data_IF_443713103941
#
_entry.id   IF_443713103941
#
_cell.length_a   1.000
_cell.length_b   1.000
_cell.length_c   1.000
_cell.angle_alpha   90.00
_cell.angle_beta   90.00
_cell.angle_gamma   90.00
#
_symmetry.space_group_name_H-M   'P 1'
#
loop_
_entity.id
_entity.type
_entity.pdbx_description
1 polymer ?
#
# COMPACT_ATOMS: atom_id res chain seq x y z
N UNK A 1 -8.07 -12.28 -34.04
CA UNK A 1 -7.18 -12.31 -32.56
C UNK A 1 -6.40 -12.75 -32.80
N UNK A 2 -4.75 -12.16 -32.94
CA UNK A 2 -3.56 -12.78 -32.15
C UNK A 2 -3.63 -13.90 -31.24
N UNK A 3 -3.24 -14.86 -30.94
CA UNK A 3 -2.55 -15.86 -29.88
C UNK A 3 -1.62 -15.92 -29.72
N UNK A 4 -1.30 -15.90 -28.61
CA UNK A 4 0.55 -16.76 -28.28
C UNK A 4 0.30 -17.94 -27.21
N UNK A 5 1.17 -19.20 -27.82
CA UNK A 5 0.35 -20.73 -27.43
C UNK A 5 1.93 -21.05 -26.68
N UNK A 6 2.95 -20.04 -27.14
CA UNK A 6 4.31 -20.44 -26.29
C UNK A 6 5.99 -19.35 -26.64
N UNK A 7 6.50 -19.46 -25.92
CA UNK A 7 7.60 -18.71 -25.25
C UNK A 7 8.33 -18.05 -26.66
N UNK A 8 8.45 -18.82 -28.20
CA UNK A 8 8.78 -17.71 -29.49
C UNK A 8 8.48 -17.42 -29.68
N UNK A 9 6.31 -17.31 -29.82
CA UNK A 9 5.85 -16.19 -30.28
C UNK A 9 5.45 -14.97 -29.59
N UNK A 10 5.69 -15.18 -28.32
CA UNK A 10 5.76 -14.37 -27.28
C UNK A 10 7.03 -13.20 -27.49
N UNK A 11 8.45 -14.41 -27.29
CA UNK A 11 9.63 -13.53 -27.44
C UNK A 11 9.50 -12.64 -29.22
N UNK A 12 9.12 -12.98 -29.98
CA UNK A 12 8.84 -12.36 -31.83
C UNK A 12 7.74 -11.55 -31.34
N UNK A 13 6.72 -11.16 -30.76
CA UNK A 13 5.54 -10.53 -30.04
C UNK A 13 6.64 -9.42 -29.56
N UNK A 14 7.00 -9.39 -28.48
CA UNK A 14 8.01 -8.80 -27.75
C UNK A 14 8.81 -7.54 -28.57
N UNK A 15 9.30 -8.51 -29.62
CA UNK A 15 10.41 -8.01 -30.35
C UNK A 15 9.89 -6.80 -31.56
N UNK A 16 8.56 -7.31 -31.64
CA UNK A 16 7.76 -6.41 -32.56
C UNK A 16 7.24 -5.14 -32.15
N UNK A 17 6.65 -4.86 -30.73
CA UNK A 17 6.44 -3.89 -29.63
C UNK A 17 7.94 -3.32 -29.55
N UNK A 18 8.93 -3.71 -29.27
CA UNK A 18 9.97 -2.88 -29.13
C UNK A 18 10.61 -1.96 -30.12
N UNK A 19 10.14 -2.66 -31.38
CA UNK A 19 10.30 -1.65 -32.64
C UNK A 19 9.34 -0.64 -32.75
N UNK A 20 8.90 -0.69 -31.92
CA UNK A 20 7.75 0.29 -32.16
C UNK A 20 7.54 1.43 -31.54
N UNK A 21 8.22 1.00 -29.59
CA UNK A 21 9.12 1.26 -29.16
C UNK A 21 10.25 2.61 -29.34
N UNK A 22 11.05 1.97 -29.90
CA UNK A 22 12.46 2.47 -30.13
C UNK A 22 11.45 3.43 -31.29
N UNK A 23 10.71 3.49 -32.14
CA UNK A 23 10.67 4.62 -33.15
C UNK A 23 9.88 5.92 -32.73
N UNK A 24 9.04 5.20 -31.34
CA UNK A 24 8.26 5.99 -30.98
C UNK A 24 6.44 6.35 -31.56
N UNK A 25 5.87 6.26 -30.06
CA UNK A 25 4.44 5.97 -30.90
C UNK A 25 3.64 7.43 -31.58
N UNK A 26 4.18 8.58 -31.78
CA UNK A 26 3.69 9.82 -32.18
C UNK A 26 4.29 9.34 -34.02
N UNK A 27 4.49 8.24 -34.29
CA UNK A 27 5.02 8.06 -35.71
C UNK A 27 4.48 6.89 -36.09
N UNK A 28 4.04 6.26 -35.49
CA UNK A 28 2.98 5.12 -35.74
C UNK A 28 1.57 5.40 -37.09
N UNK A 29 1.47 4.64 -37.97
CA UNK A 29 0.50 4.72 -38.60
C UNK A 29 -0.93 4.06 -38.05
N UNK A 30 -1.90 4.32 -38.40
CA UNK A 30 -3.34 3.62 -37.78
C UNK A 30 -2.98 2.73 -38.13
N UNK A 31 -2.30 1.62 -38.89
CA UNK A 31 -1.91 -0.17 -39.44
C UNK A 31 -1.25 -0.61 -38.31
N UNK A 32 -0.06 0.23 -37.35
CA UNK A 32 0.85 0.26 -36.87
C UNK A 32 0.12 0.22 -35.19
N UNK A 33 -0.37 1.09 -35.26
CA UNK A 33 -1.42 1.47 -34.16
C UNK A 33 -2.46 -0.05 -33.47
N UNK A 34 -3.21 -0.17 -34.43
CA UNK A 34 -3.90 -1.61 -33.87
C UNK A 34 -3.10 -2.58 -34.17
N UNK A 35 -2.24 -3.04 -34.83
CA UNK A 35 -1.60 -3.98 -34.66
C UNK A 35 -0.51 -4.16 -33.17
N UNK A 36 -0.01 -2.88 -33.18
CA UNK A 36 0.71 -2.63 -31.61
C UNK A 36 -0.21 -3.55 -30.67
N UNK A 37 -2.02 -2.60 -30.70
CA UNK A 37 -2.96 -2.98 -29.21
C UNK A 37 -3.02 -4.41 -29.51
N UNK A 38 -3.55 -5.16 -31.03
CA UNK A 38 -3.74 -6.46 -30.79
C UNK A 38 -2.27 -7.23 -30.60
N UNK A 39 -1.56 -7.31 -30.69
CA UNK A 39 0.18 -7.24 -30.13
C UNK A 39 -0.17 -7.41 -28.54
N UNK A 40 -0.10 -6.26 -27.71
CA UNK A 40 -0.35 -6.08 -26.29
C UNK A 40 -1.55 -6.93 -25.69
N UNK A 41 -2.56 -7.06 -26.28
CA UNK A 41 -3.76 -7.85 -25.43
C UNK A 41 -3.39 -9.46 -25.79
N UNK A 42 -2.46 -9.66 -26.81
CA UNK A 42 -2.31 -11.22 -27.13
C UNK A 42 -1.25 -11.60 -25.71
N UNK A 43 -0.26 -10.45 -25.60
CA UNK A 43 0.71 -10.42 -24.60
C UNK A 43 0.63 -10.74 -22.96
N UNK A 44 -0.40 -9.66 -22.84
CA UNK A 44 -0.97 -9.67 -21.57
C UNK A 44 -1.86 -10.89 -21.07
N UNK A 45 -2.71 -11.24 -21.84
CA UNK A 45 -3.04 -13.04 -22.02
C UNK A 45 -2.47 -14.31 -21.54
N UNK A 46 -1.21 -13.86 -22.43
CA UNK A 46 -0.11 -14.90 -21.89
C UNK A 46 0.67 -14.73 -20.95
N UNK A 47 1.28 -13.70 -20.50
CA UNK A 47 1.79 -13.40 -19.11
C UNK A 47 1.19 -14.16 -18.18
N UNK A 48 -0.52 -13.10 -18.10
CA UNK A 48 -1.30 -14.06 -16.85
C UNK A 48 -1.23 -15.20 -16.87
N UNK A 49 -1.18 -16.32 -17.27
CA UNK A 49 -1.16 -17.61 -17.76
C UNK A 49 0.67 -18.18 -16.90
N UNK A 50 1.35 -17.90 -18.19
CA UNK A 50 2.55 -18.18 -18.16
C UNK A 50 3.63 -17.56 -16.61
N UNK A 51 3.04 -15.94 -16.46
CA UNK A 51 4.12 -15.44 -15.57
C UNK A 51 3.37 -14.78 -14.26
N UNK A 52 2.72 -15.52 -13.66
CA UNK A 52 1.49 -14.78 -13.10
C UNK A 52 1.91 -14.37 -12.00
N UNK A 53 1.52 -12.57 -11.64
CA UNK A 53 2.38 -11.69 -10.55
C UNK A 53 2.36 -12.40 -9.13
N UNK A 54 3.45 -12.09 -8.36
CA UNK A 54 3.49 -13.11 -7.34
C UNK A 54 2.78 -12.15 -6.32
N UNK A 55 1.30 -12.07 -5.86
CA UNK A 55 0.63 -11.36 -5.03
C UNK A 55 0.95 -12.20 -3.78
N UNK A 56 1.99 -11.87 -3.43
CA UNK A 56 2.38 -11.30 -1.69
C UNK A 56 1.46 -11.05 -0.85
N UNK A 57 0.04 -11.69 -0.48
CA UNK A 57 -0.98 -10.96 0.21
C UNK A 57 -0.97 -10.40 1.31
N UNK A 58 -1.19 -9.59 1.84
CA UNK A 58 -1.42 -8.60 3.46
C UNK A 58 -2.07 -9.88 4.40
N UNK A 59 -1.29 -10.02 5.80
CA UNK A 59 -1.76 -10.41 6.39
C UNK A 59 -3.59 -10.87 6.62
N UNK A 60 -3.88 -9.30 6.90
CA UNK A 60 -5.17 -8.74 6.98
C UNK A 60 -6.13 -9.10 5.45
N UNK A 61 -5.74 -9.50 4.48
CA UNK A 61 -5.82 -10.24 3.40
C UNK A 61 -6.54 -11.78 3.20
N UNK A 62 -5.06 -11.94 3.99
CA UNK A 62 -5.63 -13.65 4.56
C UNK A 62 -6.76 -13.71 5.74
N UNK A 63 -6.74 -13.01 6.75
CA UNK A 63 -7.87 -13.13 7.39
C UNK A 63 -9.46 -12.89 6.48
N UNK A 64 -9.35 -11.91 5.75
CA UNK A 64 -10.71 -11.73 5.09
C UNK A 64 -10.94 -12.92 4.24
N UNK A 65 -10.08 -13.09 3.81
CA UNK A 65 -10.08 -14.46 2.57
C UNK A 65 -10.60 -16.01 3.76
N UNK A 66 -10.13 -15.71 4.69
CA UNK A 66 -10.46 -17.17 5.45
C UNK A 66 -12.15 -17.09 6.21
N UNK A 67 -12.03 -15.58 6.60
CA UNK A 67 -13.73 -15.26 6.77
C UNK A 67 -14.67 -15.46 5.57
N UNK A 68 -14.29 -14.90 4.84
CA UNK A 68 -15.19 -15.12 3.58
C UNK A 68 -15.64 -16.93 2.95
N UNK A 69 -14.03 -17.11 3.13
CA UNK A 69 -14.23 -19.08 2.82
C UNK A 69 -14.82 -19.80 3.63
N UNK A 70 -15.08 -19.39 5.10
CA UNK A 70 -16.02 -20.32 5.80
C UNK A 70 -17.29 -19.56 6.19
N UNK A 71 -17.47 -18.67 5.45
CA UNK A 71 -18.90 -17.68 6.15
C UNK A 71 -18.32 -17.28 7.60
N UNK A 72 -17.45 -17.17 8.27
CA UNK A 72 -17.05 -16.46 9.73
C UNK A 72 -17.28 -14.65 9.82
N UNK A 73 -17.87 -14.88 11.05
CA UNK A 73 -18.46 -13.25 11.34
C UNK A 73 -16.55 -12.76 12.21
N UNK A 74 -16.31 -11.43 12.29
CA UNK A 74 -15.20 -11.27 13.44
C UNK A 74 -15.13 -12.04 14.27
N UNK A 75 -16.36 -12.34 15.39
CA UNK A 75 -16.66 -12.90 16.71
C UNK A 75 -16.11 -14.13 16.60
N UNK A 76 -17.24 -14.84 14.96
CA UNK A 76 -16.81 -16.64 15.61
C UNK A 76 -15.50 -16.78 15.22
N UNK A 77 -14.75 -16.11 14.10
CA UNK A 77 -12.93 -16.40 13.79
C UNK A 77 -11.93 -15.99 15.17
N UNK A 78 -12.26 -15.04 15.88
CA UNK A 78 -11.33 -14.79 17.02
C UNK A 78 -12.09 -15.94 18.19
N UNK A 79 -13.63 -16.33 18.24
CA UNK A 79 -13.45 -18.10 18.68
C UNK A 79 -12.55 -18.93 18.67
N UNK A 80 -12.85 -18.93 17.29
CA UNK A 80 -11.90 -20.07 16.25
C UNK A 80 -10.62 -20.31 16.90
N UNK A 81 -10.19 -18.99 16.48
CA UNK A 81 -8.71 -18.45 16.69
C UNK A 81 -7.81 -18.33 18.03
N UNK A 82 -9.03 -18.63 19.24
CA UNK A 82 -8.72 -18.36 20.56
C UNK A 82 -8.07 -16.74 21.07
N UNK A 83 -8.54 -15.89 20.30
CA UNK A 83 -7.80 -14.35 20.23
C UNK A 83 -9.20 -13.36 20.66
N UNK A 84 -8.99 -12.57 21.45
CA UNK A 84 -9.97 -11.64 21.61
C UNK A 84 -10.62 -10.79 20.49
N UNK A 85 -12.02 -10.34 20.46
CA UNK A 85 -12.68 -9.95 18.72
C UNK A 85 -11.94 -8.41 18.68
N UNK A 86 -11.54 -7.67 19.81
CA UNK A 86 -10.16 -6.48 19.70
C UNK A 86 -9.66 -6.96 18.89
N UNK A 87 -8.67 -7.81 19.08
CA UNK A 87 -7.56 -7.98 18.90
C UNK A 87 -7.48 -8.73 16.75
N UNK A 88 -8.76 -9.04 16.63
CA UNK A 88 -8.87 -9.59 15.34
C UNK A 88 -9.05 -8.02 15.12
N UNK A 89 -9.83 -7.18 15.21
CA UNK A 89 -10.57 -5.60 14.75
C UNK A 89 -8.83 -5.25 14.29
N UNK A 90 -8.04 -4.90 15.51
CA UNK A 90 -6.83 -4.42 15.50
C UNK A 90 -5.79 -4.78 14.11
N UNK A 91 -5.47 -6.16 13.83
CA UNK A 91 -4.74 -6.43 13.39
C UNK A 91 -5.59 -6.52 11.72
N UNK A 92 -6.95 -6.74 11.66
CA UNK A 92 -7.93 -6.86 10.39
C UNK A 92 -7.13 -5.18 9.97
N UNK A 93 -7.37 -3.82 10.78
CA UNK A 93 -7.51 -2.52 10.57
C UNK A 93 -5.19 -2.30 10.13
N UNK A 94 -4.81 -2.95 10.43
CA UNK A 94 -3.29 -3.11 10.41
C UNK A 94 -2.71 -2.27 11.28
N UNK A 95 -3.34 -1.89 12.26
CA UNK A 95 -3.35 -0.69 13.78
C UNK A 95 -2.64 -1.99 14.99
N UNK A 96 -2.15 -3.74 14.24
CA UNK A 96 -1.52 -4.29 15.23
C UNK A 96 -0.76 -5.55 14.68
N UNK A 97 0.45 -5.82 14.81
CA UNK A 97 0.67 -6.79 14.00
C UNK A 97 0.38 -8.02 14.76
N UNK A 98 0.07 -9.46 13.54
CA UNK A 98 -0.43 -10.66 14.36
C UNK A 98 0.77 -11.31 15.18
N UNK A 99 0.48 -11.88 16.02
CA UNK A 99 1.10 -12.83 16.84
C UNK A 99 1.67 -14.17 16.92
N UNK A 100 2.76 -14.69 17.07
CA UNK A 100 2.92 -16.39 16.88
C UNK A 100 1.70 -17.00 17.00
N UNK A 101 1.21 -16.81 17.93
CA UNK A 101 -0.34 -17.82 18.17
C UNK A 101 -1.23 -17.85 17.16
N UNK A 102 -1.53 -16.87 16.84
CA UNK A 102 -2.72 -16.16 15.38
C UNK A 102 -2.03 -17.03 14.43
N UNK A 103 -0.46 -16.75 14.07
CA UNK A 103 -0.35 -17.58 13.27
C UNK A 103 -0.27 -19.04 12.76
N UNK A 104 0.25 -19.69 14.34
CA UNK A 104 0.18 -21.28 14.75
C UNK A 104 -1.47 -21.66 14.50
N UNK A 105 -2.46 -20.71 14.92
CA UNK A 105 -3.77 -21.08 14.85
C UNK A 105 -3.89 -21.19 13.72
N UNK A 106 -3.90 -20.24 12.83
CA UNK A 106 -4.60 -19.76 11.18
C UNK A 106 -3.91 -21.27 10.51
N UNK A 107 -2.41 -22.05 10.85
CA UNK A 107 -1.67 -22.83 10.24
C UNK A 107 -2.13 -24.42 10.46
N UNK A 108 -2.94 -24.13 11.49
CA UNK A 108 -3.30 -25.51 11.80
C UNK A 108 -4.65 -26.03 11.99
N UNK A 109 -5.22 -24.71 11.85
CA UNK A 109 -7.23 -25.10 12.08
C UNK A 109 -7.61 -24.45 10.48
N UNK A 110 -6.72 -23.67 10.02
CA UNK A 110 -7.42 -23.29 8.36
C UNK A 110 -6.51 -24.13 7.73
N UNK A 111 -5.12 -24.76 7.73
CA UNK A 111 -4.22 -25.59 7.22
C UNK A 111 -3.50 -24.28 5.86
N UNK A 112 -3.27 -23.39 6.35
CA UNK A 112 -2.66 -22.19 5.40
C UNK A 112 -0.96 -22.16 5.55
N UNK A 113 -0.67 -22.29 4.63
CA UNK A 113 0.72 -22.20 4.73
C UNK A 113 1.67 -21.42 5.44
N UNK A 114 2.32 -21.86 6.00
CA UNK A 114 3.28 -20.63 6.91
C UNK A 114 4.14 -20.00 6.61
N UNK A 115 5.14 -20.23 5.60
CA UNK A 115 5.31 -19.33 4.89
C UNK A 115 4.74 -18.41 4.06
N UNK A 116 3.53 -18.97 3.43
CA UNK A 116 2.30 -17.63 3.37
C UNK A 116 2.09 -16.82 4.47
N UNK A 117 1.69 -17.38 5.55
CA UNK A 117 1.46 -16.51 6.73
C UNK A 117 3.30 -15.35 7.03
N UNK A 118 4.38 -16.18 7.15
CA UNK A 118 5.30 -14.84 7.29
C UNK A 118 5.83 -14.11 6.57
N UNK A 119 5.56 -14.21 5.21
CA UNK A 119 5.73 -13.45 3.78
C UNK A 119 5.02 -12.20 3.93
N UNK A 120 3.73 -12.37 4.32
CA UNK A 120 2.74 -11.57 4.52
C UNK A 120 3.08 -10.75 5.71
N UNK A 121 4.35 -10.82 6.55
CA UNK A 121 4.17 -9.67 7.67
C UNK A 121 5.20 -8.55 7.56
N UNK A 122 6.36 -9.59 6.10
CA UNK A 122 7.36 -8.50 5.89
C UNK A 122 6.95 -7.00 5.24
N UNK A 123 6.09 -6.71 4.76
CA UNK A 123 4.86 -5.76 4.21
C UNK A 123 5.12 -4.32 5.00
N UNK A 124 4.74 -4.81 6.75
CA UNK A 124 4.50 -3.66 7.46
C UNK A 124 6.09 -3.04 8.00
N UNK A 125 7.15 -3.56 7.96
CA UNK A 125 8.59 -3.22 8.18
C UNK A 125 9.01 -2.10 7.42
N UNK A 126 8.66 -2.33 6.19
CA UNK A 126 9.38 -0.76 5.09
C UNK A 126 9.03 0.30 5.32
N UNK A 127 7.27 0.47 5.84
CA UNK A 127 6.59 1.72 6.06
C UNK A 127 7.03 2.34 6.90
N UNK A 128 7.25 1.74 8.19
CA UNK A 128 7.43 2.00 9.55
C UNK A 128 8.94 2.96 9.15
N UNK A 129 9.86 2.38 8.60
CA UNK A 129 11.12 3.58 8.33
C UNK A 129 11.08 4.90 8.04
N UNK A 130 9.89 5.13 7.18
CA UNK A 130 9.86 6.33 6.42
C UNK A 130 9.41 7.38 7.62
N UNK A 131 8.61 6.85 8.61
CA UNK A 131 7.96 8.11 9.11
C UNK A 131 9.13 8.62 10.24
N UNK A 132 9.78 8.16 10.43
CA UNK A 132 10.66 8.27 11.90
C UNK A 132 11.46 9.62 11.78
N UNK A 133 11.56 9.42 10.41
CA UNK A 133 12.55 10.81 9.42
C UNK A 133 12.16 12.28 9.65
N UNK A 134 10.83 12.25 10.00
CA UNK A 134 10.33 13.72 9.95
C UNK A 134 9.85 14.35 11.41
N UNK A 135 10.00 14.03 12.33
CA UNK A 135 9.90 15.06 13.54
C UNK A 135 11.06 14.64 14.60
N UNK A 136 12.17 15.78 14.13
CA UNK A 136 12.97 16.56 15.31
C UNK A 136 13.42 18.25 14.66
N UNK A 137 12.25 18.62 15.46
CA UNK A 137 13.12 20.23 15.16
C UNK A 137 11.88 20.99 16.08
N UNK A 138 12.84 21.19 17.16
CA UNK A 138 12.06 22.00 18.70
C UNK A 138 12.84 23.64 18.10
N UNK A 139 11.97 24.78 17.71
CA UNK A 139 12.80 26.38 18.47
C UNK A 139 12.10 27.02 19.25
N UNK A 140 12.57 26.43 20.43
CA UNK A 140 12.69 27.85 21.45
C UNK A 140 13.68 28.80 21.01
N UNK A 141 13.18 29.78 21.15
CA UNK A 141 14.12 30.68 21.26
C UNK A 141 13.45 32.23 21.87
N UNK A 142 13.79 32.25 23.05
CA UNK A 142 14.00 33.79 23.72
C UNK A 142 14.88 34.66 23.03
N UNK A 143 14.50 35.96 22.95
CA UNK A 143 15.11 36.65 22.84
C UNK A 143 14.71 38.06 22.91
N UNK A 144 15.75 38.64 24.12
CA UNK A 144 15.01 39.94 24.22
C UNK A 144 15.38 41.27 23.13
N UNK A 145 15.05 42.58 23.50
CA UNK A 145 15.06 43.88 23.91
C UNK A 145 15.86 44.64 22.00
N UNK A 146 14.86 45.29 21.54
CA UNK A 146 15.29 46.46 21.84
C UNK A 146 14.52 47.90 21.63
N UNK A 147 15.12 48.50 22.28
CA UNK A 147 14.39 49.82 22.84
C UNK A 147 14.43 51.23 21.75
N UNK A 148 13.17 51.76 21.38
CA UNK A 148 13.17 53.45 21.00
C UNK A 148 12.02 53.90 20.69
N UNK A 149 11.41 54.66 21.45
CA UNK A 149 11.13 56.25 21.87
C UNK A 149 11.27 56.85 21.02
N UNK A 150 9.72 57.53 20.84
CA UNK A 150 9.58 59.17 21.01
C UNK A 150 7.54 59.22 20.55
N UNK A 151 7.12 59.92 22.03
CA UNK A 151 6.63 61.37 21.87
C UNK A 151 5.66 62.16 20.88
N UNK A 152 4.54 61.68 21.23
CA UNK A 152 4.08 63.31 22.02
C UNK A 152 2.77 63.01 22.09
N UNK A 153 2.10 63.89 23.03
CA UNK A 153 1.38 64.69 23.40
C UNK A 153 -0.30 63.94 22.66
N UNK A 154 -1.59 64.36 23.77
CA UNK A 154 -1.91 65.27 25.17
C UNK A 154 -3.24 64.69 25.25
N UNK A 155 -3.07 65.12 27.01
CA UNK A 155 -4.90 65.52 27.11
C UNK A 155 -6.22 64.64 27.11
N UNK A 156 -6.97 64.29 28.22
CA UNK A 156 -6.96 64.39 29.42
C UNK A 156 -7.75 64.06 30.11
N UNK A 157 -7.91 64.23 31.77
CA UNK A 157 -9.39 64.30 32.36
C UNK A 157 -10.37 62.97 32.54
N UNK A 158 -11.11 62.65 33.45
CA UNK A 158 -10.94 62.73 35.16
C UNK A 158 -11.91 61.35 35.65
N UNK A 159 -11.93 61.21 36.84
CA UNK A 159 -12.37 61.03 38.02
C UNK A 159 -13.74 59.81 37.70
N UNK A 160 -13.90 58.98 38.63
CA UNK A 160 -13.62 58.28 39.64
C UNK A 160 -14.64 56.95 40.58
N UNK A 161 -13.67 56.64 41.19
CA UNK A 161 -15.09 55.86 41.93
C UNK A 161 -16.60 56.04 42.55
N UNK A 162 -17.09 54.68 42.07
CA UNK A 162 -17.79 53.66 43.55
C UNK A 162 -18.78 52.86 42.71
#
# INVERSE_FOLDING_TARGET
MIKIENKQQYYSAMAEIENYLQRGFSKLSKKEDQRLHELSVAIEAYEMLEFPMPVQPSFNEILIYVMQKKGLTQTELSKSLDVSKSFISEVLSGKKEPNVDLLKNLHFQFHIDGNILLDSLTRSQKQSATKRAGSKTTSKTDSARSRSSKRSSSTSVSKRAR
#
